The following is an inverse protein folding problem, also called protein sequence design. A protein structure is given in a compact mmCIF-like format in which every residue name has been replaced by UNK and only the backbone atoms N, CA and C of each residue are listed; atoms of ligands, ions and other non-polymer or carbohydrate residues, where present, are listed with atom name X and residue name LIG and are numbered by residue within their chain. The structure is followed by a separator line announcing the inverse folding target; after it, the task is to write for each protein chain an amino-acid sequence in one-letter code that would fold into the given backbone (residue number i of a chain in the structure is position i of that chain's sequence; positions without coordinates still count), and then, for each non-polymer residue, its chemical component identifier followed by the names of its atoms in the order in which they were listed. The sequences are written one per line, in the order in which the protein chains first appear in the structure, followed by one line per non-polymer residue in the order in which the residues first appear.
data_IF_968087407164
#
_entry.id   IF_968087407164
#
_cell.length_a   1.000
_cell.length_b   1.000
_cell.length_c   1.000
_cell.angle_alpha   90.00
_cell.angle_beta   90.00
_cell.angle_gamma   90.00
#
_symmetry.space_group_name_H-M   'P 1'
#
loop_
_entity.id
_entity.type
_entity.pdbx_description
1 polymer ?
#
# COMPACT_ATOMS: atom_id res chain seq x y z
N UNK A 1 -0.19 -20.05 4.16
CA UNK A 1 1.01 -20.43 3.60
C UNK A 1 2.36 -20.24 3.70
N UNK A 2 3.44 -19.07 3.93
CA UNK A 2 3.92 -19.55 4.60
C UNK A 2 4.95 -20.70 5.25
N UNK A 3 4.57 -20.74 6.34
CA UNK A 3 4.37 -22.52 7.16
C UNK A 3 4.73 -23.17 6.71
N UNK A 4 3.10 -23.57 5.53
CA UNK A 4 3.68 -24.86 4.68
C UNK A 4 4.90 -24.39 3.41
N UNK A 5 5.15 -23.92 3.12
CA UNK A 5 6.51 -23.61 2.16
C UNK A 5 8.02 -23.50 3.08
N UNK A 6 7.75 -23.47 3.98
CA UNK A 6 8.86 -23.83 4.67
C UNK A 6 10.69 -22.13 4.92
N UNK A 7 9.26 -21.35 4.52
CA UNK A 7 9.98 -19.93 4.60
C UNK A 7 9.38 -19.19 5.06
N UNK A 8 8.89 -19.61 6.27
CA UNK A 8 8.67 -18.73 7.89
C UNK A 8 9.84 -17.59 8.50
N UNK A 9 10.08 -18.51 8.38
CA UNK A 9 11.49 -17.92 9.34
C UNK A 9 12.37 -16.89 8.44
N UNK A 10 12.75 -16.88 7.32
CA UNK A 10 13.73 -16.45 6.45
C UNK A 10 12.54 -15.07 6.08
N UNK A 11 11.18 -15.15 5.81
CA UNK A 11 10.58 -13.71 5.39
C UNK A 11 10.39 -13.07 7.12
N UNK A 12 10.56 -13.48 8.17
CA UNK A 12 10.77 -12.90 9.18
C UNK A 12 11.73 -12.59 9.58
N UNK A 13 12.94 -12.86 9.16
CA UNK A 13 14.15 -12.18 9.52
C UNK A 13 14.42 -10.93 8.67
N UNK A 14 13.63 -11.17 7.31
CA UNK A 14 14.12 -10.08 6.15
C UNK A 14 13.28 -8.82 6.52
N UNK A 15 11.98 -9.23 7.27
CA UNK A 15 11.01 -8.35 7.78
C UNK A 15 11.57 -7.25 9.07
N UNK A 16 12.13 -8.37 9.72
CA UNK A 16 12.99 -7.51 11.07
C UNK A 16 14.05 -6.70 10.41
N UNK A 17 14.90 -7.27 9.09
CA UNK A 17 15.61 -6.62 8.86
C UNK A 17 15.19 -5.02 7.64
N UNK A 18 14.10 -5.07 7.62
CA UNK A 18 13.85 -4.04 6.95
C UNK A 18 12.76 -2.65 8.01
N UNK A 19 12.51 -3.42 9.21
CA UNK A 19 11.37 -2.77 10.06
C UNK A 19 11.91 -1.41 10.74
N UNK A 20 13.84 -0.99 10.80
CA UNK A 20 14.33 -0.03 11.78
C UNK A 20 14.42 0.79 10.18
N UNK A 21 14.28 0.60 9.18
CA UNK A 21 15.15 1.34 8.01
C UNK A 21 14.05 3.08 7.92
N UNK A 22 12.99 3.20 8.01
CA UNK A 22 12.02 4.35 7.45
C UNK A 22 11.56 4.96 8.71
N UNK A 23 11.85 4.25 9.51
CA UNK A 23 11.92 5.00 11.13
C UNK A 23 13.16 5.53 11.45
N UNK A 24 14.01 4.97 10.98
CA UNK A 24 15.70 5.67 11.35
C UNK A 24 15.35 7.00 10.36
N UNK A 25 15.34 6.69 9.22
CA UNK A 25 15.49 7.75 7.84
C UNK A 25 14.78 8.87 8.15
N UNK A 26 13.70 8.54 9.01
CA UNK A 26 12.67 9.86 9.19
C UNK A 26 13.53 10.78 10.23
N UNK A 27 14.04 9.85 11.30
CA UNK A 27 14.82 10.47 12.32
C UNK A 27 15.98 11.17 12.12
N UNK A 28 16.78 10.70 11.06
CA UNK A 28 17.70 11.42 10.59
C UNK A 28 17.90 12.88 10.20
N UNK A 29 16.49 12.71 8.64
CA UNK A 29 16.16 13.85 8.35
C UNK A 29 15.35 15.16 9.76
N UNK A 30 14.75 14.34 10.71
CA UNK A 30 14.16 15.31 11.78
C UNK A 30 15.30 16.05 12.38
N UNK A 31 16.20 15.08 12.76
CA UNK A 31 17.54 15.64 12.90
C UNK A 31 18.12 16.66 12.48
N UNK A 32 18.47 16.16 11.25
CA UNK A 32 19.33 17.28 10.19
C UNK A 32 18.39 18.79 10.43
N UNK A 33 17.43 18.78 9.72
CA UNK A 33 16.54 20.05 9.61
C UNK A 33 16.77 20.48 11.04
N UNK A 34 16.35 20.08 12.52
CA UNK A 34 16.91 21.29 13.60
C UNK A 34 17.81 21.41 13.35
N UNK A 35 18.96 20.58 13.65
CA UNK A 35 19.99 20.60 13.94
C UNK A 35 20.80 21.89 12.56
N UNK A 36 20.71 21.52 11.25
CA UNK A 36 20.98 22.55 10.16
C UNK A 36 20.38 23.98 10.67
N UNK A 37 19.31 24.05 10.24
CA UNK A 37 18.66 25.28 10.93
C UNK A 37 18.85 25.82 12.43
N UNK A 38 19.14 25.38 13.23
CA UNK A 38 19.67 26.01 14.69
C UNK A 38 21.17 26.69 14.20
N UNK A 39 21.81 25.84 13.72
CA UNK A 39 23.51 26.26 13.30
C UNK A 39 23.46 27.60 12.47
N UNK A 40 22.27 27.39 11.16
CA UNK A 40 22.07 28.57 10.54
C UNK A 40 21.56 30.18 11.46
N UNK A 41 20.37 29.82 11.76
CA UNK A 41 20.26 30.88 13.26
C UNK A 41 21.10 31.35 14.11
N UNK A 42 22.38 30.36 14.28
CA UNK A 42 23.34 30.63 15.36
C UNK A 42 24.41 31.17 14.65
N UNK A 43 24.21 31.36 13.37
CA UNK A 43 25.57 31.99 12.42
C UNK A 43 26.51 30.72 12.66
N UNK A 44 26.79 29.74 13.04
CA UNK A 44 27.68 28.86 13.01
C UNK A 44 28.01 27.92 12.21
N UNK A 45 28.93 28.86 11.24
CA UNK A 45 29.08 27.62 9.91
C UNK A 45 29.86 26.14 10.04
N UNK A 46 30.80 26.17 10.96
CA UNK A 46 31.65 24.83 11.32
C UNK A 46 30.53 23.84 11.51
N UNK A 47 29.35 24.60 12.89
CA UNK A 47 28.10 23.37 13.13
C UNK A 47 27.56 22.90 12.06
N UNK A 48 27.55 23.77 11.40
CA UNK A 48 26.58 23.48 9.63
C UNK A 48 27.27 22.70 8.93
N UNK A 49 28.54 23.06 8.96
CA UNK A 49 29.97 21.85 8.18
C UNK A 49 29.36 20.56 8.51
N UNK A 50 29.75 20.25 9.58
CA UNK A 50 29.26 19.26 10.69
C UNK A 50 28.38 18.66 10.17
N UNK A 51 27.34 19.25 10.38
CA UNK A 51 25.97 18.35 10.55
C UNK A 51 25.84 18.05 9.34
N UNK A 52 25.71 18.80 8.16
CA UNK A 52 25.60 18.24 6.89
C UNK A 52 26.80 16.80 6.67
N UNK A 53 27.33 17.19 6.60
CA UNK A 53 28.65 15.93 6.62
C UNK A 53 27.97 14.63 6.83
N UNK A 54 27.72 14.91 8.55
CA UNK A 54 26.89 13.75 9.17
C UNK A 54 25.84 13.21 8.43
N UNK A 55 24.72 13.88 7.60
CA UNK A 55 23.38 13.76 7.10
C UNK A 55 24.08 13.21 5.99
N UNK A 56 25.28 13.56 5.27
CA UNK A 56 25.78 13.19 4.24
C UNK A 56 26.11 11.45 4.22
N UNK A 57 27.09 11.27 5.62
CA UNK A 57 27.34 9.92 5.85
C UNK A 57 26.20 9.32 5.81
N UNK A 58 25.33 9.94 6.59
CA UNK A 58 23.58 9.30 7.53
C UNK A 58 23.14 8.40 6.14
N UNK A 59 23.05 9.37 4.91
CA UNK A 59 22.25 9.06 3.95
C UNK A 59 22.85 8.33 3.16
N UNK A 60 24.29 7.96 2.91
CA UNK A 60 24.83 7.00 2.22
C UNK A 60 24.84 5.66 3.11
N UNK A 61 24.81 5.77 4.14
CA UNK A 61 24.77 4.54 4.36
C UNK A 61 23.02 4.26 4.69
N UNK A 62 22.32 4.75 4.75
CA UNK A 62 20.58 4.80 4.64
C UNK A 62 20.65 3.64 2.96
N UNK A 63 21.20 5.07 1.99
CA UNK A 63 20.89 3.91 0.75
C UNK A 63 21.71 2.75 0.28
N UNK A 64 22.76 2.60 0.97
CA UNK A 64 23.60 1.06 0.38
C UNK A 64 22.64 0.35 1.11
N UNK A 65 22.28 0.27 2.90
CA UNK A 65 20.99 -0.41 3.20
C UNK A 65 20.45 -0.86 2.98
N UNK A 66 19.48 0.37 1.99
CA UNK A 66 17.96 0.28 1.83
C UNK A 66 18.35 -0.88 0.23
N UNK A 67 19.77 -0.47 -0.64
CA UNK A 67 19.86 -1.07 -1.68
C UNK A 67 19.87 -2.84 -0.92
N UNK A 68 20.81 -3.07 -0.51
CA UNK A 68 21.04 -5.10 0.03
C UNK A 68 19.68 -5.26 0.42
N UNK A 69 18.90 -4.32 1.59
CA UNK A 69 17.63 -4.78 1.84
C UNK A 69 16.33 -5.46 0.50
N UNK A 70 16.62 -4.30 -0.43
CA UNK A 70 15.88 -5.03 -1.66
C UNK A 70 16.30 -5.74 -2.67
N UNK A 71 17.74 -5.80 -2.32
CA UNK A 71 18.28 -6.96 -3.17
C UNK A 71 17.91 -8.61 -2.68
N UNK A 72 17.87 -8.28 -1.46
CA UNK A 72 18.11 -9.74 -0.61
C UNK A 72 16.24 -10.09 -0.69
N UNK A 73 15.18 -9.02 -0.68
CA UNK A 73 13.72 -9.37 -0.32
C UNK A 73 13.59 -9.42 -2.12
N UNK A 74 14.20 -9.11 -3.42
CA UNK A 74 13.80 -9.34 -4.53
C UNK A 74 13.75 -10.76 -4.81
N UNK A 75 15.29 -11.29 -4.44
CA UNK A 75 15.64 -13.05 -4.28
C UNK A 75 15.06 -13.80 -3.25
N UNK A 76 14.54 -13.14 -2.38
CA UNK A 76 13.29 -14.03 -1.76
C UNK A 76 11.61 -13.88 -2.94
N UNK A 77 11.22 -12.71 -3.32
CA UNK A 77 10.00 -12.63 -3.76
C UNK A 77 9.82 -13.84 -4.62
N UNK A 78 11.41 -13.59 -5.93
CA UNK A 78 11.27 -14.74 -7.04
C UNK A 78 11.20 -16.19 -6.37
N UNK A 79 11.78 -16.57 -5.26
CA UNK A 79 11.68 -17.72 -4.73
C UNK A 79 10.39 -18.40 -4.56
N UNK A 80 9.85 -17.31 -3.50
CA UNK A 80 8.68 -17.69 -3.20
C UNK A 80 7.29 -18.03 -4.09
N UNK A 81 7.67 -17.06 -5.77
CA UNK A 81 6.64 -16.99 -6.82
C UNK A 81 6.81 -18.54 -7.20
N UNK A 82 7.92 -19.08 -7.24
CA UNK A 82 8.79 -19.72 -7.52
C UNK A 82 7.86 -21.34 -6.92
N UNK A 83 8.17 -21.80 -5.77
CA UNK A 83 7.89 -22.50 -4.80
C UNK A 83 6.21 -22.48 -4.39
N UNK A 84 5.40 -21.34 -4.44
CA UNK A 84 4.03 -21.46 -4.77
C UNK A 84 3.52 -22.12 -6.29
N UNK A 85 3.87 -21.77 -7.33
CA UNK A 85 3.33 -22.47 -8.54
C UNK A 85 3.83 -23.96 -8.31
N UNK A 86 5.05 -24.15 -8.04
CA UNK A 86 5.65 -25.75 -7.87
C UNK A 86 4.75 -26.47 -6.60
N UNK A 87 4.10 -26.03 -5.91
CA UNK A 87 3.42 -26.34 -4.47
C UNK A 87 1.84 -26.58 -4.96
N UNK A 88 1.03 -25.23 -5.89
CA UNK A 88 0.12 -25.57 -6.45
C UNK A 88 0.01 -27.07 -7.66
N UNK A 89 1.10 -26.87 -8.57
CA UNK A 89 1.25 -28.02 -8.91
C UNK A 89 1.50 -29.29 -8.53
N UNK A 90 2.02 -29.79 -7.76
CA UNK A 90 2.37 -30.79 -6.96
C UNK A 90 0.99 -31.32 -6.40
N UNK A 91 0.52 -30.50 -6.07
CA UNK A 91 -0.75 -30.52 -5.14
C UNK A 91 -2.15 -31.23 -6.63
N UNK A 92 -2.19 -29.98 -7.22
CA UNK A 92 -3.17 -30.91 -8.77
C UNK A 92 -2.43 -32.29 -9.38
N UNK A 93 -1.11 -32.74 -9.14
CA UNK A 93 -0.60 -34.08 -9.85
C UNK A 93 -0.96 -35.03 -8.48
N UNK A 94 -0.76 -34.46 -7.42
CA UNK A 94 -1.25 -35.75 -6.47
C UNK A 94 -3.08 -36.03 -6.31
N UNK A 95 -3.75 -35.33 -6.79
CA UNK A 95 -5.93 -35.18 -7.40
C UNK A 95 -5.90 -36.57 -8.48
N UNK A 96 -6.70 -37.40 -8.12
CA UNK A 96 -7.42 -38.33 -8.71
C UNK A 96 -8.04 -37.74 -9.84
N UNK A 97 -7.92 -38.41 -10.84
CA UNK A 97 -8.01 -38.02 -12.53
C UNK A 97 -9.63 -37.47 -12.46
N UNK A 98 -10.24 -38.20 -12.03
CA UNK A 98 -11.84 -37.91 -11.68
C UNK A 98 -12.20 -36.40 -10.47
N UNK A 99 -11.24 -35.71 -10.07
CA UNK A 99 -11.01 -34.46 -9.60
C UNK A 99 -10.60 -33.37 -10.60
N UNK A 100 -9.52 -34.10 -11.50
CA UNK A 100 -9.53 -33.27 -12.10
C UNK A 100 -10.28 -32.81 -13.66
N UNK A 101 -10.92 -33.65 -13.83
CA UNK A 101 -11.66 -33.60 -14.94
C UNK A 101 -12.84 -32.84 -14.52
N UNK A 102 -13.18 -32.61 -13.54
CA UNK A 102 -14.08 -31.54 -13.32
C UNK A 102 -13.96 -30.23 -13.36
N UNK A 103 -12.36 -30.34 -13.35
CA UNK A 103 -11.49 -28.21 -12.97
C UNK A 103 -11.59 -28.20 -14.80
N UNK A 104 -12.62 -26.87 -14.96
CA UNK A 104 -11.83 -26.30 -16.31
C UNK A 104 -10.91 -25.98 -16.37
N UNK A 105 -9.95 -26.48 -17.57
CA UNK A 105 -8.38 -25.95 -17.65
C UNK A 105 -8.61 -24.14 -17.39
N UNK A 106 -9.12 -23.26 -17.99
CA UNK A 106 -8.83 -22.50 -17.63
C UNK A 106 -9.01 -21.93 -16.37
N UNK A 107 -9.66 -22.52 -15.41
CA UNK A 107 -9.39 -22.24 -13.89
C UNK A 107 -8.26 -23.10 -13.36
N UNK A 108 -7.79 -24.08 -13.89
CA UNK A 108 -6.43 -24.35 -13.33
C UNK A 108 -4.86 -23.52 -13.67
N UNK A 109 -5.25 -23.14 -15.07
CA UNK A 109 -4.39 -22.04 -15.32
C UNK A 109 -4.35 -21.06 -14.76
N UNK A 110 -5.23 -20.23 -14.13
CA UNK A 110 -5.68 -18.78 -13.61
C UNK A 110 -5.39 -19.14 -12.01
N UNK A 111 -5.60 -20.94 -11.14
CA UNK A 111 -4.91 -20.80 -9.77
C UNK A 111 -3.15 -20.68 -9.93
N UNK A 112 -2.67 -21.36 -10.96
CA UNK A 112 -1.39 -21.23 -11.26
C UNK A 112 -0.65 -20.10 -11.61
N UNK A 113 -1.48 -19.43 -12.26
CA UNK A 113 -0.41 -17.78 -12.69
C UNK A 113 -1.17 -16.74 -11.59
N UNK A 114 -2.34 -16.32 -11.57
CA UNK A 114 -3.09 -15.11 -10.72
C UNK A 114 -2.91 -15.37 -9.54
N UNK A 115 -3.67 -16.86 -9.04
CA UNK A 115 -3.64 -16.96 -7.96
C UNK A 115 -2.42 -17.09 -6.96
N UNK A 116 -1.37 -17.87 -7.35
CA UNK A 116 -0.24 -17.95 -7.13
C UNK A 116 0.95 -16.36 -7.15
N UNK A 117 0.57 -15.50 -8.35
CA UNK A 117 0.90 -14.17 -8.30
C UNK A 117 0.45 -13.28 -6.97
N UNK A 118 -1.14 -13.43 -6.76
CA UNK A 118 -1.71 -12.50 -5.78
C UNK A 118 -1.45 -13.00 -4.67
N UNK A 119 -1.45 -14.48 -4.51
CA UNK A 119 -0.85 -14.80 -2.78
C UNK A 119 0.50 -14.43 -2.55
N UNK A 120 1.48 -14.80 -3.36
CA UNK A 120 2.61 -13.95 -3.34
C UNK A 120 2.86 -12.68 -3.35
N UNK A 121 1.52 -11.43 -3.41
CA UNK A 121 2.13 -10.40 -3.64
C UNK A 121 2.04 -9.57 -2.14
N UNK A 122 0.65 -10.27 -1.35
CA UNK A 122 1.07 -10.61 0.29
C UNK A 122 2.36 -10.66 0.74
N UNK A 123 3.37 -11.10 0.27
CA UNK A 123 4.35 -10.89 1.30
C UNK A 123 5.24 -10.22 0.45
N UNK A 124 5.36 -9.89 -0.70
CA UNK A 124 6.47 -9.41 -1.87
C UNK A 124 6.35 -8.00 -3.10
N UNK A 125 5.18 -7.72 -2.98
CA UNK A 125 4.89 -6.41 -3.92
C UNK A 125 4.83 -5.02 -2.96
N UNK A 126 4.95 -4.33 -3.54
CA UNK A 126 4.92 -3.11 -3.03
C UNK A 126 3.64 -2.89 -1.97
N UNK A 127 3.48 -2.23 -1.19
CA UNK A 127 2.56 -1.96 0.09
C UNK A 127 1.90 -3.15 0.60
N UNK A 128 3.36 -4.25 0.58
CA UNK A 128 2.42 -5.70 1.30
C UNK A 128 3.03 -5.81 2.97
N UNK A 129 2.70 -6.82 3.40
CA UNK A 129 3.19 -6.75 4.99
C UNK A 129 4.05 -6.68 5.41
N UNK A 130 5.30 -6.04 4.82
CA UNK A 130 6.15 -5.34 5.44
C UNK A 130 6.09 -3.78 5.53
N UNK A 131 5.66 -3.55 4.28
CA UNK A 131 4.97 -1.89 3.96
C UNK A 131 4.33 -1.75 5.84
N UNK A 132 3.29 -2.66 5.57
CA UNK A 132 2.24 -2.12 7.45
C UNK A 132 3.06 -2.60 8.27
N UNK A 133 4.35 -3.37 8.43
CA UNK A 133 4.64 -2.99 9.62
C UNK A 133 5.91 -1.82 9.85
N UNK A 134 6.27 -1.76 8.86
CA UNK A 134 7.42 -0.37 8.62
C UNK A 134 6.51 0.63 9.12
N UNK A 135 5.16 0.82 8.56
CA UNK A 135 3.84 2.12 8.93
C UNK A 135 3.82 2.23 10.03
N UNK A 136 3.46 1.21 11.03
CA UNK A 136 2.84 0.56 12.30
C UNK A 136 4.63 1.23 12.74
N UNK A 137 5.71 0.52 12.77
CA UNK A 137 6.92 1.21 13.58
C UNK A 137 7.47 3.09 13.32
N UNK A 138 7.03 3.72 12.09
CA UNK A 138 7.26 4.76 11.88
C UNK A 138 6.00 5.53 12.58
N UNK A 139 5.00 5.28 12.18
CA UNK A 139 3.84 5.79 12.99
C UNK A 139 3.53 5.96 14.80
N UNK A 140 4.68 4.99 15.36
CA UNK A 140 4.76 4.85 16.78
C UNK A 140 6.14 5.50 16.94
N UNK A 141 7.21 5.27 16.70
CA UNK A 141 8.06 6.43 16.76
C UNK A 141 7.45 7.72 16.28
N UNK A 142 7.62 8.19 15.47
CA UNK A 142 7.05 9.44 15.06
C UNK A 142 6.18 9.82 15.75
N UNK A 143 5.01 9.32 16.28
CA UNK A 143 4.19 9.64 17.13
C UNK A 143 4.65 9.89 18.58
N UNK A 144 5.59 9.04 19.38
CA UNK A 144 6.44 8.84 20.62
C UNK A 144 7.33 10.33 20.29
N UNK A 145 8.26 10.68 19.24
CA UNK A 145 8.67 11.60 19.20
C UNK A 145 8.33 12.70 19.73
N UNK A 146 6.98 12.77 18.73
CA UNK A 146 6.42 14.26 18.60
C UNK A 146 5.68 14.40 20.34
N UNK A 147 4.85 13.30 20.86
CA UNK A 147 4.74 13.53 21.88
C UNK A 147 5.66 13.62 23.13
N UNK A 148 6.51 13.24 22.99
CA UNK A 148 8.03 13.99 23.88
C UNK A 148 8.32 15.08 23.76
N UNK A 149 8.53 15.66 22.28
CA UNK A 149 9.12 17.05 22.23
C UNK A 149 7.94 18.14 22.33
N UNK A 150 6.66 17.96 22.00
CA UNK A 150 5.51 18.54 22.91
C UNK A 150 3.98 18.45 22.45
N UNK A 151 3.48 18.02 23.81
CA UNK A 151 2.28 17.37 23.69
C UNK A 151 0.97 18.23 22.76
N UNK A 152 1.06 19.28 22.75
CA UNK A 152 0.25 20.09 22.01
C UNK A 152 0.46 20.46 20.58
N UNK A 153 1.90 19.75 20.25
CA UNK A 153 1.72 19.42 19.02
C UNK A 153 1.69 18.16 18.38
N UNK A 154 1.72 17.01 19.52
CA UNK A 154 1.06 16.26 18.77
C UNK A 154 -0.31 15.94 19.01
N UNK A 155 -0.83 16.74 19.80
CA UNK A 155 -2.92 16.86 19.86
C UNK A 155 -3.22 17.82 18.60
N UNK A 156 -2.53 18.20 17.97
CA UNK A 156 -3.42 19.02 17.21
C UNK A 156 -2.58 18.34 15.69
N UNK A 157 -1.79 17.25 15.28
CA UNK A 157 -1.48 16.69 14.49
C UNK A 157 -2.62 15.35 14.35
N UNK A 158 -2.83 15.04 15.48
CA UNK A 158 -3.77 13.93 16.16
C UNK A 158 -5.30 14.51 15.39
N UNK A 159 -5.63 15.85 16.02
CA UNK A 159 -6.93 16.36 15.49
C UNK A 159 -7.24 16.27 14.13
N UNK A 160 -5.80 16.55 13.02
CA UNK A 160 -6.34 16.52 11.66
C UNK A 160 -6.41 14.86 11.36
N UNK A 161 -5.34 14.11 11.52
CA UNK A 161 -4.89 12.86 10.91
C UNK A 161 -6.41 12.10 11.21
N UNK A 162 -7.38 11.68 12.65
CA UNK A 162 -8.15 11.26 12.97
C UNK A 162 -9.30 11.87 12.02
N UNK A 163 -9.73 12.85 12.10
CA UNK A 163 -10.97 12.74 11.10
C UNK A 163 -10.75 12.65 9.31
N UNK A 164 -9.39 12.38 9.10
CA UNK A 164 -9.30 12.35 7.76
C UNK A 164 -9.84 10.70 7.43
N UNK A 165 -8.55 9.72 8.59
CA UNK A 165 -8.76 8.31 8.61
C UNK A 165 -10.29 7.92 8.91
N UNK A 166 -10.94 8.43 9.27
CA UNK A 166 -12.53 8.57 10.06
C UNK A 166 -13.67 8.46 8.58
N UNK A 167 -13.39 9.58 7.87
CA UNK A 167 -13.84 9.93 6.93
C UNK A 167 -13.85 8.74 5.29
N UNK A 168 -12.24 8.75 5.21
CA UNK A 168 -11.67 7.69 4.57
C UNK A 168 -12.39 5.68 4.72
N UNK A 169 -12.80 6.12 5.93
CA UNK A 169 -12.96 4.32 6.44
C UNK A 169 -14.65 3.85 6.58
N UNK A 170 -15.25 4.92 7.05
CA UNK A 170 -16.34 5.22 6.95
C UNK A 170 -17.40 5.66 5.89
N UNK A 171 -16.58 6.71 5.53
CA UNK A 171 -17.79 7.17 4.32
C UNK A 171 -17.50 6.28 2.68
N UNK A 172 -16.16 6.81 2.16
CA UNK A 172 -15.12 6.18 1.07
C UNK A 172 -15.03 4.77 0.83
N UNK A 173 -14.69 4.07 1.55
CA UNK A 173 -14.23 2.85 1.90
C UNK A 173 -15.47 1.77 1.61
N UNK A 174 -16.16 1.92 2.48
CA UNK A 174 -17.66 1.35 1.80
C UNK A 174 -18.41 1.70 0.70
N UNK A 175 -18.49 2.66 -0.05
CA UNK A 175 -18.84 3.41 -0.98
C UNK A 175 -17.54 2.91 -2.25
N UNK A 176 -16.21 2.35 -2.00
CA UNK A 176 -15.68 1.99 -2.74
C UNK A 176 -15.97 0.65 -3.12
N UNK A 177 -16.54 0.01 -1.68
CA UNK A 177 -16.76 -1.31 -1.79
C UNK A 177 -18.21 -1.90 -2.43
N UNK A 178 -19.19 -1.49 -2.40
CA UNK A 178 -20.32 -1.30 -2.75
C UNK A 178 -19.82 -1.32 -4.66
N UNK A 179 -19.29 -0.33 -5.37
CA UNK A 179 -19.16 -0.13 -6.83
C UNK A 179 -18.21 -1.20 -7.07
N UNK A 180 -17.33 -1.86 -6.36
CA UNK A 180 -15.71 -2.77 -6.46
C UNK A 180 -17.23 -3.78 -6.97
N UNK A 181 -18.32 -4.81 -5.78
CA UNK A 181 -18.80 -5.78 -6.18
C UNK A 181 -19.93 -5.54 -7.44
N UNK A 182 -20.37 -4.36 -7.96
CA UNK A 182 -21.10 -4.22 -8.62
C UNK A 182 -20.07 -4.35 -10.11
N UNK A 183 -19.26 -3.93 -9.93
CA UNK A 183 -17.95 -3.67 -11.56
C UNK A 183 -17.99 -5.39 -11.40
N UNK A 184 -17.41 -6.04 -10.48
CA UNK A 184 -16.90 -7.59 -10.07
C UNK A 184 -18.12 -8.41 -10.65
N UNK A 185 -19.39 -7.58 -10.70
CA UNK A 185 -20.79 -8.79 -11.00
C UNK A 185 -21.11 -8.29 -12.50
N UNK A 186 -21.14 -7.19 -13.00
CA UNK A 186 -21.15 -6.87 -13.93
C UNK A 186 -19.95 -7.09 -14.85
N UNK A 187 -18.59 -7.77 -14.94
CA UNK A 187 -17.87 -8.57 -15.50
C UNK A 187 -17.69 -9.79 -15.44
N UNK A 188 -18.55 -10.34 -14.35
CA UNK A 188 -18.90 -11.96 -15.06
C UNK A 188 -19.91 -12.26 -16.10
N UNK A 189 -21.15 -11.17 -15.66
CA UNK A 189 -22.01 -10.97 -16.31
C UNK A 189 -21.50 -10.91 -18.10
N UNK A 190 -20.61 -9.99 -17.95
CA UNK A 190 -20.16 -10.09 -19.51
C UNK A 190 -19.12 -11.35 -19.73
N UNK A 191 -18.09 -12.03 -19.08
CA UNK A 191 -17.92 -13.23 -19.40
C UNK A 191 -18.64 -14.06 -19.82
N UNK A 192 -19.47 -14.27 -18.87
CA UNK A 192 -20.63 -15.58 -19.75
C UNK A 192 -21.23 -15.18 -20.82
N UNK A 193 -21.59 -13.96 -21.05
CA UNK A 193 -22.26 -13.70 -22.40
C UNK A 193 -20.99 -13.68 -23.24
N UNK A 194 -20.04 -13.66 -23.33
CA UNK A 194 -18.61 -14.24 -24.56
C UNK A 194 -18.76 -15.54 -24.23
N UNK A 195 -18.93 -15.84 -23.39
CA UNK A 195 -18.43 -17.38 -23.40
C UNK A 195 -19.98 -18.37 -23.92
N UNK A 196 -21.18 -17.46 -24.02
CA UNK A 196 -22.31 -17.79 -24.62
C UNK A 196 -22.19 -17.89 -25.95
N UNK A 197 -21.47 -16.65 -26.10
CA UNK A 197 -21.26 -16.26 -27.72
C UNK A 197 -20.09 -17.00 -28.75
N UNK A 198 -18.91 -17.71 -27.96
CA UNK A 198 -18.24 -18.73 -28.63
C UNK A 198 -18.60 -20.02 -28.96
N UNK A 199 -19.45 -20.41 -27.41
CA UNK A 199 -19.97 -21.66 -27.70
C UNK A 199 -21.34 -22.02 -28.68
N UNK A 200 -21.98 -20.80 -28.84
CA UNK A 200 -22.73 -20.84 -29.64
C UNK A 200 -22.63 -20.02 -31.27
N UNK A 201 -21.37 -19.82 -31.54
CA UNK A 201 -20.90 -18.84 -32.52
C UNK A 201 -21.62 -19.20 -33.99
N UNK A 202 -21.68 -20.54 -34.65
CA UNK A 202 -22.08 -21.18 -35.54
C UNK A 202 -23.88 -21.02 -35.52
N UNK A 203 -24.14 -20.91 -34.45
CA UNK A 203 -25.91 -20.25 -34.37
C UNK A 203 -26.12 -18.83 -34.28
N UNK A 204 -25.19 -18.30 -34.23
CA UNK A 204 -25.38 -16.88 -34.23
C UNK A 204 -25.16 -16.32 -35.66
N UNK A 205 -23.97 -17.05 -36.20
CA UNK A 205 -23.99 -16.58 -37.45
C UNK A 205 -24.86 -17.22 -38.51
N UNK A 206 -25.47 -18.43 -38.57
CA UNK A 206 -26.75 -18.91 -39.17
C UNK A 206 -28.02 -18.49 -39.03
N UNK A 207 -28.17 -17.95 -37.92
CA UNK A 207 -29.40 -16.95 -37.60
C UNK A 207 -29.12 -15.69 -37.49
N UNK A 208 -28.26 -15.26 -38.30
CA UNK A 208 -27.66 -13.65 -38.32
C UNK A 208 -27.98 -12.78 -37.63
N UNK A 209 -27.69 -13.34 -35.68
CA UNK A 209 -27.89 -13.15 -34.96
C UNK A 209 -27.04 -12.02 -34.46
N UNK A 210 -25.58 -11.24 -35.02
CA UNK A 210 -24.81 -10.76 -34.40
C UNK A 210 -24.95 -9.72 -34.21
N UNK A 211 -26.12 -8.66 -34.65
CA UNK A 211 -26.00 -7.52 -34.03
C UNK A 211 -26.97 -7.32 -33.20
N UNK A 212 -27.84 -8.36 -32.39
CA UNK A 212 -28.69 -8.81 -31.42
C UNK A 212 -27.42 -8.85 -30.29
N UNK A 213 -26.54 -10.16 -30.36
CA UNK A 213 -25.67 -10.09 -29.59
C UNK A 213 -24.82 -8.62 -29.21
N UNK A 214 -24.33 -8.00 -30.65
CA UNK A 214 -23.38 -6.83 -30.07
C UNK A 214 -24.08 -6.03 -29.67
N UNK A 215 -25.22 -5.92 -29.60
CA UNK A 215 -25.82 -4.54 -29.09
C UNK A 215 -26.56 -5.16 -27.83
N UNK A 216 -26.14 -5.98 -27.21
CA UNK A 216 -26.21 -6.41 -26.03
C UNK A 216 -25.33 -6.35 -25.07
N UNK A 217 -24.26 -7.04 -25.61
CA UNK A 217 -22.88 -6.32 -25.40
C UNK A 217 -22.36 -5.07 -25.06
N UNK A 218 -22.53 -4.31 -25.97
CA UNK A 218 -22.31 -2.78 -25.80
C UNK A 218 -23.17 -1.68 -24.83
N UNK A 219 -24.44 -2.47 -24.37
CA UNK A 219 -25.46 -2.16 -23.21
C UNK A 219 -24.57 -2.52 -22.12
N UNK A 220 -24.03 -3.94 -21.98
CA UNK A 220 -23.75 -4.45 -20.29
C UNK A 220 -22.02 -3.67 -20.65
N UNK A 221 -21.79 -3.38 -21.55
CA UNK A 221 -20.23 -2.75 -21.49
C UNK A 221 -20.83 -0.80 -20.84
N UNK A 222 -21.47 -0.31 -21.52
CA UNK A 222 -21.84 0.71 -21.17
C UNK A 222 -22.09 0.91 -19.65
N UNK A 223 -22.14 -0.03 -18.69
CA UNK A 223 -23.01 -0.36 -17.16
C UNK A 223 -21.81 -0.48 -17.07
N UNK A 224 -20.46 -1.58 -17.65
CA UNK A 224 -19.16 -1.99 -16.89
C UNK A 224 -18.54 -0.10 -16.60
N UNK A 225 -18.79 0.39 -17.97
CA UNK A 225 -18.04 1.76 -18.51
C UNK A 225 -18.28 2.49 -17.20
N UNK A 226 -19.75 3.15 -17.27
CA UNK A 226 -19.82 3.55 -15.70
C UNK A 226 -20.16 3.51 -14.65
N UNK A 227 -19.48 2.07 -14.25
CA UNK A 227 -19.49 1.83 -12.97
C UNK A 227 -17.61 1.93 -12.53
N UNK A 228 -16.92 2.02 -13.91
CA UNK A 228 -15.03 1.98 -13.92
C UNK A 228 -15.55 3.24 -13.53
N UNK A 229 -15.89 4.59 -13.93
CA UNK A 229 -15.80 5.84 -14.07
C UNK A 229 -16.09 6.31 -12.75
N UNK A 230 -17.07 5.42 -11.73
CA UNK A 230 -17.61 6.19 -10.82
C UNK A 230 -16.55 5.93 -9.95
N UNK A 231 -15.79 4.36 -10.04
CA UNK A 231 -14.72 3.58 -8.84
C UNK A 231 -13.44 4.77 -8.94
N UNK A 232 -12.92 5.12 -10.10
CA UNK A 232 -12.16 6.01 -10.43
C UNK A 232 -12.29 7.24 -9.61
N UNK A 233 -13.34 7.81 -9.87
CA UNK A 233 -13.87 9.02 -9.24
C UNK A 233 -14.18 9.39 -7.67
N UNK A 234 -14.54 8.09 -7.34
CA UNK A 234 -14.38 7.47 -5.90
C UNK A 234 -12.93 7.70 -4.99
N UNK A 235 -11.93 7.18 -5.94
CA UNK A 235 -10.35 6.81 -5.78
C UNK A 235 -10.04 8.20 -5.74
N UNK A 236 -10.43 8.83 -6.88
CA UNK A 236 -9.24 10.04 -6.85
C UNK A 236 -9.99 11.13 -5.03
N UNK A 237 -11.40 11.03 -4.88
CA UNK A 237 -11.73 11.85 -3.89
C UNK A 237 -11.13 11.13 -2.81
N UNK A 238 -10.86 10.19 -2.47
CA UNK A 238 -10.28 9.26 -0.98
C UNK A 238 -8.67 10.11 -1.40
N UNK A 239 -8.11 10.19 -3.01
CA UNK A 239 -6.44 10.49 -2.26
C UNK A 239 -6.89 12.30 -2.49
N UNK A 240 -7.74 12.76 -3.04
CA UNK A 240 -7.70 14.32 -2.49
C UNK A 240 -8.02 14.54 -0.86
N UNK A 241 -8.58 13.90 -0.05
CA UNK A 241 -9.14 13.76 1.51
C UNK A 241 -7.51 14.01 2.05
N UNK A 242 -6.76 13.17 1.76
CA UNK A 242 -5.45 13.26 2.94
C UNK A 242 -4.40 14.72 2.21
N UNK A 243 -4.30 15.25 1.14
CA UNK A 243 -3.49 16.45 0.85
C UNK A 243 -4.29 17.57 1.43
N UNK A 244 -5.72 17.32 1.66
CA UNK A 244 -6.63 18.53 2.36
C UNK A 244 -6.27 19.05 3.63
N UNK A 245 -6.28 17.70 4.07
CA UNK A 245 -6.29 17.34 5.88
C UNK A 245 -4.78 17.90 6.49
N UNK A 246 -4.18 17.16 5.45
CA UNK A 246 -2.39 17.38 5.01
C UNK A 246 -1.61 18.85 4.94
N UNK A 247 -2.72 19.86 4.58
CA UNK A 247 -2.20 20.91 4.18
C UNK A 247 -2.69 22.00 5.39
N UNK A 248 -3.81 21.68 6.06
CA UNK A 248 -4.36 22.37 6.54
C UNK A 248 -4.05 22.33 8.22
N UNK A 249 -3.80 21.07 8.62
CA UNK A 249 -2.92 20.69 9.76
C UNK A 249 -1.62 21.14 9.50
N UNK A 250 -0.80 21.26 8.27
CA UNK A 250 -0.06 21.97 8.44
C UNK A 250 0.72 23.44 9.12
N UNK A 251 -0.47 24.49 8.40
CA UNK A 251 -0.85 25.90 8.41
C UNK A 251 -0.88 26.15 9.66
N UNK A 252 -2.12 25.08 9.99
CA UNK A 252 -2.24 25.40 11.50
C UNK A 252 -0.63 25.83 12.74
N UNK A 253 -0.10 24.51 12.17
CA UNK A 253 0.85 23.98 13.01
C UNK A 253 2.08 25.05 12.95
N UNK A 254 2.19 25.82 11.66
CA UNK A 254 3.24 26.80 11.40
C UNK A 254 2.64 28.20 11.89
N UNK A 255 1.30 28.67 12.54
CA UNK A 255 1.16 29.54 13.07
C UNK A 255 1.54 29.55 14.07
N UNK A 256 0.83 28.42 14.96
CA UNK A 256 1.38 28.35 16.81
C UNK A 256 2.79 27.73 16.56
N UNK A 257 3.54 27.52 16.01
CA UNK A 257 4.70 27.60 15.63
C UNK A 257 6.12 28.70 15.68
N UNK A 258 5.10 29.82 14.55
CA UNK A 258 5.85 31.18 14.61
C UNK A 258 5.22 31.89 16.29
N UNK A 259 4.15 31.46 16.17
CA UNK A 259 3.64 32.07 17.50
C UNK A 259 4.96 31.89 18.90
N UNK A 260 4.84 29.98 19.10
CA UNK A 260 6.18 30.23 19.86
C UNK A 260 7.64 30.68 19.52
N UNK A 261 8.14 30.68 18.10
CA UNK A 261 9.21 31.40 18.27
C UNK A 261 9.44 33.15 18.20
N UNK A 262 8.30 33.51 17.73
CA UNK A 262 8.33 35.19 18.61
C UNK A 262 7.81 35.48 19.62
N UNK A 263 7.58 34.39 20.74
CA UNK A 263 7.96 34.31 22.19
C UNK A 263 9.21 33.78 22.89
N UNK A 264 10.34 33.23 21.91
CA UNK A 264 11.47 32.80 22.33
C UNK A 264 11.54 31.37 22.95
N UNK A 265 10.17 30.66 22.84
CA UNK A 265 10.28 29.80 23.19
C UNK A 265 10.75 28.02 22.64
N UNK A 266 10.95 28.51 21.55
CA UNK A 266 11.33 27.47 20.13
C UNK A 266 11.83 28.42 19.19
N UNK A 267 13.12 27.32 18.64
CA UNK A 267 13.55 27.92 17.34
C UNK A 267 13.08 27.45 15.74
N UNK A 268 13.64 28.36 14.95
CA UNK A 268 12.94 27.52 13.61
C UNK A 268 13.30 26.06 13.47
N UNK A 269 14.25 25.63 13.64
CA UNK A 269 14.94 23.91 13.53
C UNK A 269 13.73 23.24 14.20
N UNK A 270 13.36 23.43 15.58
CA UNK A 270 12.44 23.01 16.10
C UNK A 270 11.26 22.86 16.01
N UNK A 271 10.39 23.51 14.81
CA UNK A 271 9.48 23.65 14.21
C UNK A 271 9.45 23.04 12.85
N UNK A 272 10.68 22.74 12.25
CA UNK A 272 11.08 22.01 11.37
C UNK A 272 11.38 20.86 11.81
N UNK A 273 11.71 19.94 12.93
CA UNK A 273 11.15 18.63 13.48
C UNK A 273 10.24 18.56 13.68
N UNK A 274 9.55 19.45 14.06
CA UNK A 274 7.63 18.98 14.69
C UNK A 274 6.99 18.53 13.06
N UNK A 275 7.36 19.11 11.86
CA UNK A 275 7.26 18.75 10.50
C UNK A 275 7.40 17.84 10.27
N UNK A 276 8.94 17.33 10.18
CA UNK A 276 9.11 15.83 9.61
C UNK A 276 8.70 14.80 10.08
N UNK A 277 7.95 15.08 11.73
CA UNK A 277 7.56 14.05 12.13
C UNK A 277 6.18 13.71 12.35
N UNK A 278 5.62 14.78 11.77
CA UNK A 278 4.46 15.20 11.56
C UNK A 278 4.39 14.45 10.00
N UNK A 279 5.25 14.61 9.30
CA UNK A 279 5.15 13.48 7.76
C UNK A 279 5.60 12.03 7.86
N UNK A 280 6.19 11.58 9.21
CA UNK A 280 6.33 10.44 9.28
C UNK A 280 4.69 9.56 10.00
N UNK A 281 4.33 10.70 10.90
CA UNK A 281 2.60 10.15 11.34
C UNK A 281 1.94 9.79 9.95
N UNK A 282 1.89 10.97 9.11
CA UNK A 282 1.20 10.60 8.02
C UNK A 282 1.44 8.98 7.00
N UNK A 283 2.83 9.70 6.63
CA UNK A 283 3.97 8.19 5.64
C UNK A 283 2.83 6.84 6.34
N UNK A 284 3.00 6.65 7.59
CA UNK A 284 3.56 5.71 8.27
C UNK A 284 1.46 5.54 8.29
N UNK A 285 0.45 6.36 8.31
CA UNK A 285 -0.88 6.02 8.46
C UNK A 285 -1.20 5.46 6.80
N UNK A 286 -0.64 6.05 6.35
CA UNK A 286 -0.95 6.06 5.11
C UNK A 286 -0.70 4.65 4.31
N UNK A 287 0.90 3.89 4.62
CA UNK A 287 1.44 3.22 4.33
C UNK A 287 0.21 1.68 4.73
N UNK A 288 -0.08 1.87 6.23
CA UNK A 288 -1.14 0.64 7.48
C UNK A 288 -2.37 0.91 6.17
N UNK A 289 -3.05 1.89 6.14
CA UNK A 289 -4.51 1.84 5.02
C UNK A 289 -4.13 1.20 3.88
N UNK A 290 -3.27 1.68 3.04
CA UNK A 290 -2.80 1.12 1.56
C UNK A 290 -2.75 -0.27 1.69
N UNK A 291 -1.73 -0.36 2.92
CA UNK A 291 -0.91 -2.54 3.09
C UNK A 291 -2.32 -3.22 3.42
N UNK A 292 -2.95 -2.70 4.16
CA UNK A 292 -4.47 -3.11 4.92
C UNK A 292 -5.22 -3.76 3.75
N UNK A 293 -5.66 -2.74 2.67
CA UNK A 293 -6.42 -2.82 1.29
C UNK A 293 -5.78 -3.87 0.06
N UNK A 294 -4.70 -3.51 0.23
CA UNK A 294 -4.07 -4.88 -0.56
C UNK A 294 -3.37 -5.69 -0.32
N UNK A 295 -3.73 -5.92 1.18
CA UNK A 295 -3.68 -7.55 1.85
C UNK A 295 -5.01 -8.04 1.62
N UNK A 296 -6.07 -7.31 1.85
CA UNK A 296 -7.04 -7.58 1.84
C UNK A 296 -7.84 -7.92 0.27
N UNK A 297 -7.45 -7.72 -0.89
CA UNK A 297 -7.64 -8.14 -2.44
C UNK A 297 -7.01 -9.48 -2.72
N UNK A 298 -5.41 -9.05 -2.18
CA UNK A 298 -4.70 -10.41 -2.32
C UNK A 298 -4.98 -11.46 -1.32
N UNK A 299 -6.04 -11.68 -0.34
CA UNK A 299 -6.03 -12.54 0.66
C UNK A 299 -7.29 -13.50 -0.63
N UNK A 300 -7.94 -12.80 -1.45
CA UNK A 300 -8.77 -13.81 -2.51
C UNK A 300 -8.23 -15.35 -2.96
N UNK A 301 -6.73 -14.63 -3.77
CA UNK A 301 -5.97 -15.69 -3.96
C UNK A 301 -5.02 -16.81 -3.12
N UNK A 302 -5.03 -16.08 -2.11
CA UNK A 302 -4.67 -17.21 -0.78
C UNK A 302 -5.89 -18.29 -0.49
N UNK A 303 -7.34 -17.82 -0.47
CA UNK A 303 -8.41 -18.70 0.04
C UNK A 303 -8.69 -19.56 -0.81
N UNK A 304 -8.40 -19.05 -2.44
CA UNK A 304 -8.29 -20.27 -3.55
C UNK A 304 -7.65 -21.04 -3.92
N UNK A 305 -6.24 -20.89 -3.48
CA UNK A 305 -5.16 -21.87 -3.22
C UNK A 305 -5.29 -22.82 -1.96
N UNK A 306 -5.76 -22.55 -1.05
CA UNK A 306 -6.17 -22.89 0.03
C UNK A 306 -7.03 -24.32 0.28
N UNK A 307 -8.00 -24.00 -0.80
CA UNK A 307 -9.08 -25.21 -1.29
C UNK A 307 -8.84 -26.01 -2.30
N UNK A 308 -7.53 -25.93 -2.81
CA UNK A 308 -6.43 -26.79 -3.38
C UNK A 308 -5.69 -28.38 -2.85
#
# INVERSE_FOLDING_TARGET
MLKKLGIKKQYLGLLAFRLPFEAIRNLVNALFLKQAFEAIEALDFTKLGIVCALFFASNLLLFTYNGTVWRFFAAFYARLQKKLKLYIFNKLLAKPIEEIDKLASGDVLMRINQDAQMTAAIYGEPWNLIFLVNGIANLVLSSLLLCVFDLKFYLIVLAFVIPHILIVSLVLSPLLRSIQNKLQKTSAELTDMYESFVNMADTVFLYDCSDFFLKKIQLKNLELKRLSIKKVFYKALEQAVMPLFGITGYLVLMFLGAEKISAGIMTLGALLYVFQLRGGVLLGSNMIATSITTISVNKAGLKRLEEL
#
